data_IF_311726051639
#
_entry.id   IF_311726051639
#
_cell.length_a   1.000
_cell.length_b   1.000
_cell.length_c   1.000
_cell.angle_alpha   90.00
_cell.angle_beta   90.00
_cell.angle_gamma   90.00
#
_symmetry.space_group_name_H-M   'P 1'
#
loop_
_entity.id
_entity.type
_entity.pdbx_description
1 polymer ?
#
# COMPACT_ATOMS: atom_id res chain seq x y z
N UNK A 1 -2.70 -28.36 -6.75
CA UNK A 1 -3.13 -27.20 -5.99
C UNK A 1 -1.88 -27.55 -4.85
N UNK A 2 -0.38 -26.58 -5.04
CA UNK A 2 0.32 -26.94 -4.03
C UNK A 2 0.34 -25.47 -3.10
N UNK A 3 -0.12 -25.84 -2.04
CA UNK A 3 -0.30 -24.99 -0.59
C UNK A 3 0.96 -24.98 -0.51
N UNK A 4 1.67 -23.89 -0.51
CA UNK A 4 3.23 -23.01 -0.42
C UNK A 4 3.10 -22.98 1.00
N UNK A 5 3.66 -23.64 1.93
CA UNK A 5 4.19 -23.54 3.34
C UNK A 5 4.67 -21.70 3.40
N UNK A 6 4.80 -21.19 2.67
CA UNK A 6 4.74 -19.62 2.84
C UNK A 6 3.57 -19.15 2.36
N UNK A 7 2.90 -19.37 1.56
CA UNK A 7 1.70 -18.73 1.52
C UNK A 7 0.65 -18.71 2.97
N UNK A 8 0.97 -20.32 3.61
CA UNK A 8 0.26 -20.42 4.57
C UNK A 8 0.75 -19.14 5.98
N UNK A 9 2.16 -19.32 6.32
CA UNK A 9 2.67 -18.70 6.99
C UNK A 9 2.54 -17.06 7.26
N UNK A 10 2.52 -16.57 5.67
CA UNK A 10 2.38 -15.10 5.44
C UNK A 10 0.50 -14.86 5.36
N UNK A 11 0.21 -15.50 5.22
CA UNK A 11 -1.89 -15.38 4.83
C UNK A 11 -2.02 -15.53 6.89
N UNK A 12 -1.42 -16.25 7.77
CA UNK A 12 -1.25 -16.93 8.83
C UNK A 12 -0.92 -15.40 9.84
N UNK A 13 0.21 -15.17 9.25
CA UNK A 13 0.30 -13.54 10.37
C UNK A 13 -0.18 -12.32 9.42
N UNK A 14 -1.11 -12.05 8.39
CA UNK A 14 -1.86 -10.62 7.70
C UNK A 14 -3.32 -11.23 9.05
N UNK A 15 -3.53 -12.37 8.88
CA UNK A 15 -4.77 -13.08 10.07
C UNK A 15 -4.78 -12.34 11.64
N UNK A 16 -3.76 -12.83 11.50
CA UNK A 16 -3.35 -12.60 13.23
C UNK A 16 -2.82 -10.92 13.11
N UNK A 17 -2.39 -10.01 12.59
CA UNK A 17 -1.82 -8.44 12.21
C UNK A 17 -3.49 -8.04 12.56
N UNK A 18 -4.30 -8.76 11.30
CA UNK A 18 -5.91 -7.99 10.94
C UNK A 18 -6.57 -8.24 12.36
N UNK A 19 -6.53 -9.53 12.88
CA UNK A 19 -6.87 -9.81 14.06
C UNK A 19 -6.69 -8.92 15.34
N UNK A 20 -5.73 -8.54 15.47
CA UNK A 20 -5.17 -7.48 16.42
C UNK A 20 -5.28 -6.15 16.28
N UNK A 21 -5.50 -5.81 14.72
CA UNK A 21 -5.44 -4.73 14.67
C UNK A 21 -7.25 -4.00 14.92
N UNK A 22 -8.09 -5.37 15.06
CA UNK A 22 -9.54 -4.93 15.48
C UNK A 22 -9.82 -5.33 16.68
N UNK A 23 -9.48 -5.92 17.32
CA UNK A 23 -9.24 -5.88 18.82
C UNK A 23 -8.48 -4.20 19.75
N UNK A 24 -7.29 -4.28 19.21
CA UNK A 24 -6.48 -2.62 19.34
C UNK A 24 -6.81 -1.86 18.75
N UNK A 25 -7.72 -0.84 19.07
CA UNK A 25 -7.32 0.16 18.05
C UNK A 25 -6.34 1.23 17.51
N UNK A 26 -5.45 0.99 18.69
CA UNK A 26 -4.54 2.34 18.53
C UNK A 26 -3.62 1.27 17.67
N UNK A 27 -3.28 -0.14 17.88
CA UNK A 27 -2.66 -0.86 17.23
C UNK A 27 -2.65 -0.81 15.81
N UNK A 28 -3.99 -0.99 15.68
CA UNK A 28 -4.85 -0.82 14.07
C UNK A 28 -4.75 0.48 13.58
N UNK A 29 -4.70 1.68 14.33
CA UNK A 29 -4.20 2.85 13.83
C UNK A 29 -2.41 2.71 13.09
N UNK A 30 -1.71 2.52 14.13
CA UNK A 30 -0.04 2.42 13.43
C UNK A 30 -0.32 2.10 12.35
N UNK A 31 -0.63 0.82 12.31
CA UNK A 31 -0.67 -0.25 11.46
C UNK A 31 -1.03 0.51 10.04
N UNK A 32 -1.92 1.07 10.12
CA UNK A 32 -2.87 1.58 8.92
C UNK A 32 -1.92 2.97 8.62
N UNK A 33 -1.15 3.76 9.30
CA UNK A 33 0.03 4.42 9.42
C UNK A 33 0.74 4.13 8.52
N UNK A 34 1.25 3.02 9.04
CA UNK A 34 2.67 2.28 8.52
C UNK A 34 2.48 1.64 7.05
N UNK A 35 1.05 1.19 6.70
CA UNK A 35 0.19 0.82 5.51
C UNK A 35 0.26 2.01 4.57
N UNK A 36 -0.09 2.86 5.28
CA UNK A 36 -0.12 4.50 4.16
C UNK A 36 1.66 4.47 3.82
N UNK A 37 2.06 4.80 4.40
CA UNK A 37 3.75 5.45 4.27
C UNK A 37 4.32 4.22 3.07
N UNK A 38 3.67 2.87 2.98
CA UNK A 38 4.74 1.93 2.11
C UNK A 38 3.51 2.23 0.70
N UNK A 39 2.68 2.55 1.06
CA UNK A 39 1.66 2.59 -0.29
C UNK A 39 2.21 3.69 -0.55
N UNK A 40 2.48 5.07 0.14
CA UNK A 40 2.81 6.55 -0.76
C UNK A 40 4.08 6.49 -1.63
N UNK A 41 5.09 5.47 -0.99
CA UNK A 41 6.73 5.32 -1.61
C UNK A 41 6.78 4.40 -2.40
N UNK A 42 5.99 3.24 -2.36
CA UNK A 42 5.97 2.48 -3.67
C UNK A 42 5.23 3.17 -5.22
N UNK A 43 4.54 3.74 -4.50
CA UNK A 43 3.06 5.06 -5.48
C UNK A 43 4.38 6.04 -6.75
N UNK A 44 4.81 6.65 -5.52
CA UNK A 44 5.59 7.40 -5.49
C UNK A 44 7.26 7.02 -6.61
N UNK A 45 7.61 5.97 -6.17
CA UNK A 45 8.42 5.10 -6.95
C UNK A 45 8.20 4.65 -8.12
N UNK A 46 6.95 4.49 -8.33
CA UNK A 46 5.94 3.88 -9.38
C UNK A 46 5.91 5.21 -10.58
N UNK A 47 5.80 6.06 -10.03
CA UNK A 47 5.52 7.74 -11.03
C UNK A 47 6.51 8.42 -11.32
N UNK A 48 7.66 8.38 -10.08
CA UNK A 48 9.23 8.33 -10.72
C UNK A 48 9.52 7.60 -11.87
N UNK A 49 9.48 6.48 -11.38
CA UNK A 49 10.23 5.57 -12.37
C UNK A 49 9.45 5.47 -13.99
N UNK A 50 7.96 5.30 -13.79
CA UNK A 50 6.83 5.53 -15.33
C UNK A 50 7.08 7.40 -15.61
N UNK A 51 7.66 8.17 -15.08
CA UNK A 51 7.95 9.65 -15.69
C UNK A 51 9.18 9.65 -16.46
N UNK A 52 10.36 8.80 -15.18
CA UNK A 52 11.65 8.45 -16.07
C UNK A 52 11.75 8.46 -16.99
N UNK A 53 11.07 7.37 -17.47
CA UNK A 53 10.49 6.50 -18.67
C UNK A 53 10.01 7.37 -19.72
N UNK A 54 9.28 8.06 -19.91
CA UNK A 54 8.50 8.95 -20.42
C UNK A 54 9.15 10.24 -20.95
N UNK A 55 10.18 10.77 -20.18
CA UNK A 55 10.72 11.86 -20.46
C UNK A 55 12.02 11.16 -21.55
N UNK A 56 12.60 10.22 -21.12
CA UNK A 56 13.42 9.73 -21.57
C UNK A 56 13.13 9.05 -23.05
N UNK A 57 12.53 8.72 -23.39
CA UNK A 57 11.52 8.24 -24.73
C UNK A 57 11.56 6.94 -24.73
N UNK A 58 12.28 6.25 -23.79
CA UNK A 58 12.63 4.89 -24.00
C UNK A 58 11.23 4.11 -23.33
N UNK A 59 11.37 2.76 -24.14
CA UNK A 59 10.45 1.61 -23.83
C UNK A 59 10.39 1.23 -22.52
N UNK A 60 9.22 1.11 -21.37
CA UNK A 60 9.53 0.88 -19.95
C UNK A 60 10.24 -0.45 -20.42
N UNK A 61 11.11 -0.77 -19.35
CA UNK A 61 11.12 -2.56 -19.08
C UNK A 61 10.18 -2.92 -18.31
N UNK A 62 9.48 -3.81 -18.69
CA UNK A 62 8.96 -4.52 -18.26
C UNK A 62 9.02 -5.50 -16.77
N UNK A 63 8.07 -4.52 -15.81
CA UNK A 63 8.23 -5.14 -14.40
C UNK A 63 7.97 -6.16 -14.18
N UNK A 64 8.55 -7.45 -14.35
CA UNK A 64 7.62 -8.62 -14.66
C UNK A 64 7.92 -9.28 -12.88
N UNK A 65 6.72 -8.99 -11.79
CA UNK A 65 6.52 -9.06 -10.75
C UNK A 65 5.27 -9.81 -10.71
N UNK A 66 5.80 -11.34 -10.28
CA UNK A 66 5.36 -12.59 -10.51
C UNK A 66 4.23 -12.36 -11.48
N UNK A 67 2.82 -11.58 -10.83
CA UNK A 67 1.09 -12.03 -12.05
C UNK A 67 1.16 -10.18 -12.53
N UNK A 68 1.62 -9.27 -11.55
CA UNK A 68 1.68 -7.49 -12.06
C UNK A 68 2.67 -7.32 -13.19
N UNK A 69 2.14 -7.42 -14.70
CA UNK A 69 2.67 -6.95 -15.73
C UNK A 69 2.56 -6.01 -15.91
N UNK A 70 3.39 -4.60 -16.24
CA UNK A 70 3.42 -3.18 -16.42
C UNK A 70 4.18 -3.29 -17.53
N UNK A 71 3.23 -3.51 -19.07
CA UNK A 71 4.16 -2.91 -20.02
C UNK A 71 4.20 -1.55 -20.79
N UNK A 72 3.08 -1.10 -20.02
CA UNK A 72 3.15 0.96 -20.45
C UNK A 72 3.29 1.55 -19.56
N UNK A 73 3.80 3.08 -19.71
CA UNK A 73 3.98 4.18 -18.99
C UNK A 73 2.74 4.49 -18.48
N UNK A 74 1.36 4.00 -19.44
CA UNK A 74 0.04 4.77 -18.78
C UNK A 74 -0.25 3.64 -17.70
N UNK A 75 -0.11 2.73 -17.75
CA UNK A 75 -0.03 1.24 -16.39
C UNK A 75 0.66 1.76 -15.34
N UNK A 76 1.78 1.76 -15.58
CA UNK A 76 2.69 2.62 -14.53
C UNK A 76 2.17 3.50 -13.77
N UNK A 77 1.80 4.70 -14.25
CA UNK A 77 1.35 5.95 -14.12
C UNK A 77 -0.25 5.54 -13.11
N UNK A 78 -1.04 4.60 -13.94
CA UNK A 78 -2.28 4.04 -13.38
C UNK A 78 -2.10 3.37 -12.30
N UNK A 79 -0.97 2.30 -11.76
CA UNK A 79 -0.57 1.65 -10.67
C UNK A 79 -0.39 2.47 -9.58
N UNK A 80 0.87 3.53 -9.93
CA UNK A 80 1.15 4.68 -9.03
C UNK A 80 0.50 5.17 -8.69
N UNK A 81 -0.42 6.08 -9.22
CA UNK A 81 -1.60 7.16 -8.77
C UNK A 81 -2.73 6.43 -7.82
N UNK A 82 -3.32 5.09 -8.32
CA UNK A 82 -3.94 3.80 -7.64
C UNK A 82 -3.31 4.05 -6.04
N UNK A 83 -1.74 3.85 -5.86
CA UNK A 83 -0.99 3.37 -4.78
C UNK A 83 -0.99 4.80 -4.05
N UNK A 84 -1.03 6.03 -4.35
CA UNK A 84 -0.48 7.16 -3.72
C UNK A 84 -2.28 7.63 -3.64
N UNK A 85 -3.34 7.00 -3.94
CA UNK A 85 -4.32 7.92 -3.48
C UNK A 85 -5.21 6.79 -2.58
N UNK A 86 -4.73 5.51 -2.51
CA UNK A 86 -5.07 4.63 -1.52
C UNK A 86 -4.19 4.95 -0.56
N UNK A 87 -2.97 4.82 -0.42
CA UNK A 87 -2.18 5.50 0.75
C UNK A 87 -2.60 6.67 1.24
N UNK A 88 -3.20 7.90 0.64
CA UNK A 88 -3.54 8.81 1.46
C UNK A 88 -5.22 8.41 2.04
N UNK A 89 -5.83 7.43 1.28
CA UNK A 89 -7.42 7.25 1.65
C UNK A 89 -7.14 5.78 2.97
N UNK A 90 -6.21 5.65 3.22
CA UNK A 90 -6.02 4.76 4.41
C UNK A 90 -5.31 5.70 5.83
N UNK A 91 -4.61 6.37 4.93
CA UNK A 91 -3.76 7.92 5.87
C UNK A 91 -5.53 8.92 6.72
N UNK A 92 -6.11 9.09 5.76
CA UNK A 92 -7.06 9.80 6.46
C UNK A 92 -8.12 9.42 7.21
N UNK A 93 -8.53 7.82 6.62
CA UNK A 93 -9.42 7.37 7.66
C UNK A 93 -8.50 6.88 8.81
N UNK A 94 -7.74 6.40 9.00
CA UNK A 94 -6.57 6.17 9.98
C UNK A 94 -6.51 7.50 10.93
N UNK A 95 -6.42 8.30 10.65
CA UNK A 95 -6.41 9.83 11.18
C UNK A 95 -7.96 10.28 11.66
N UNK A 96 -9.18 10.20 10.31
CA UNK A 96 -10.41 10.42 11.32
C UNK A 96 -11.07 9.20 12.28
N UNK A 97 -10.95 8.15 11.95
CA UNK A 97 -11.34 7.15 12.96
C UNK A 97 -10.80 7.54 14.52
N UNK A 98 -9.55 7.80 14.18
CA UNK A 98 -8.71 8.28 15.54
C UNK A 98 -9.19 9.30 16.35
N UNK A 99 -9.68 10.30 16.05
CA UNK A 99 -9.54 11.82 16.65
C UNK A 99 -11.00 11.25 17.52
N UNK A 100 -11.79 10.91 17.68
CA UNK A 100 -12.68 10.83 18.75
C UNK A 100 -12.02 10.23 20.24
N UNK A 101 -11.19 10.31 20.20
CA UNK A 101 -10.27 9.91 21.73
C UNK A 101 -9.70 10.78 22.89
N UNK A 102 -9.51 11.99 22.18
CA UNK A 102 -8.71 13.25 22.75
C UNK A 102 -9.13 14.17 23.43
N UNK A 103 -10.51 14.83 23.32
CA UNK A 103 -11.46 15.56 23.07
C UNK A 103 -12.51 15.53 24.75
N UNK A 104 -11.63 14.79 25.49
CA UNK A 104 -12.70 14.46 26.65
C UNK A 104 -11.63 14.49 28.08
N UNK A 105 -10.56 15.32 27.59
CA UNK A 105 -9.88 15.67 29.03
C UNK A 105 -9.31 16.83 29.22
N UNK A 106 -10.05 17.94 29.40
CA UNK A 106 -9.71 19.32 29.72
C UNK A 106 -10.83 20.11 30.03
#
# INVERSE_FOLDING_TARGET
MQFDITSLIVGGLVGALVGVALAVPRVGRILACVISVVLFTAGAGCLIWASSALISGEELRPLDWHQLYIASAAEALGVGGGLLIGGILVLVLALALGGKGVSRRL
#
